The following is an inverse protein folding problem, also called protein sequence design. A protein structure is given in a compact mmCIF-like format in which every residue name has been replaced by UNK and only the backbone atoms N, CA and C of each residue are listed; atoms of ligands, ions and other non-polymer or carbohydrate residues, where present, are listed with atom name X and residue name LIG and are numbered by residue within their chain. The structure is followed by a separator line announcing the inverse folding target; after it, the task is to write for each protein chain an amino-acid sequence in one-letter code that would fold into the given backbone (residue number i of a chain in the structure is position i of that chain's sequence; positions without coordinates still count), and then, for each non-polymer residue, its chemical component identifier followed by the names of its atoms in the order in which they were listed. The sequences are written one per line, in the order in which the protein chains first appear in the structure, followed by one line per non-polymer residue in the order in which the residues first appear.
data_IF_530161516459
#
_entry.id   IF_530161516459
#
_cell.length_a   1.000
_cell.length_b   1.000
_cell.length_c   1.000
_cell.angle_alpha   90.00
_cell.angle_beta   90.00
_cell.angle_gamma   90.00
#
_symmetry.space_group_name_H-M   'P 1'
#
loop_
_entity.id
_entity.type
_entity.pdbx_description
1 polymer ?
#
# COMPACT_ATOMS: atom_id res chain seq x y z
N UNK A 1 14.17 -61.06 62.72
CA UNK A 1 14.03 -59.17 62.21
C UNK A 1 14.33 -59.39 60.74
N UNK A 2 12.79 -59.01 60.55
CA UNK A 2 12.33 -58.78 59.09
C UNK A 2 12.74 -57.26 58.35
N UNK A 3 13.36 -57.55 57.45
CA UNK A 3 14.02 -55.88 56.77
C UNK A 3 12.46 -55.73 55.81
N UNK A 4 11.99 -54.26 55.83
CA UNK A 4 10.66 -54.33 55.20
C UNK A 4 11.29 -53.61 54.02
N UNK A 5 11.65 -53.63 52.88
CA UNK A 5 11.78 -52.82 51.67
C UNK A 5 10.76 -52.46 51.07
N UNK A 6 10.79 -50.83 51.55
CA UNK A 6 9.39 -50.35 51.18
C UNK A 6 9.65 -49.91 49.68
N UNK A 7 8.98 -50.37 48.77
CA UNK A 7 9.14 -49.93 47.44
C UNK A 7 8.35 -48.79 46.87
N UNK A 8 9.13 -47.93 46.92
CA UNK A 8 8.72 -46.57 45.99
C UNK A 8 8.37 -47.24 45.17
N UNK A 9 7.17 -46.82 44.40
CA UNK A 9 6.37 -47.25 42.97
C UNK A 9 6.91 -45.77 42.42
N UNK A 10 7.28 -45.18 41.08
CA UNK A 10 7.47 -45.22 40.14
C UNK A 10 6.74 -44.62 39.83
N UNK A 11 5.61 -44.26 39.90
CA UNK A 11 4.26 -43.49 38.91
C UNK A 11 4.60 -42.98 37.84
N UNK A 12 3.79 -43.08 36.92
CA UNK A 12 4.23 -42.95 35.58
C UNK A 12 4.36 -41.30 35.15
N UNK A 13 5.12 -40.53 35.37
CA UNK A 13 5.43 -39.18 35.11
C UNK A 13 5.53 -39.02 33.03
N UNK A 14 5.96 -40.13 32.24
CA UNK A 14 6.49 -40.39 31.37
C UNK A 14 4.88 -39.29 30.37
N UNK A 15 4.05 -39.53 30.30
CA UNK A 15 2.77 -39.31 29.62
C UNK A 15 2.21 -37.94 29.87
N UNK A 16 2.45 -37.32 30.73
CA UNK A 16 2.38 -36.08 31.23
C UNK A 16 3.40 -34.95 30.76
N UNK A 17 4.62 -35.48 30.34
CA UNK A 17 5.72 -34.89 30.24
C UNK A 17 5.50 -34.94 28.58
N UNK A 18 5.34 -35.67 27.58
CA UNK A 18 5.20 -36.01 26.27
C UNK A 18 4.32 -35.23 25.27
N UNK A 19 3.30 -35.12 26.66
CA UNK A 19 2.23 -33.94 26.03
C UNK A 19 2.50 -32.35 25.90
N UNK A 20 2.80 -32.12 27.20
CA UNK A 20 3.41 -30.95 27.66
C UNK A 20 4.16 -30.75 26.58
N UNK A 21 5.39 -31.69 26.06
CA UNK A 21 6.17 -30.78 24.84
C UNK A 21 5.68 -30.95 23.73
N UNK A 22 4.67 -31.36 22.93
CA UNK A 22 3.97 -31.68 21.80
C UNK A 22 3.19 -30.54 21.75
N UNK A 23 2.56 -29.46 22.82
CA UNK A 23 1.75 -28.60 22.72
C UNK A 23 2.55 -27.40 22.80
N UNK A 24 3.76 -27.42 23.95
CA UNK A 24 4.83 -26.38 23.54
C UNK A 24 5.46 -26.22 21.63
N UNK A 25 5.12 -27.05 21.44
CA UNK A 25 5.65 -27.11 20.28
C UNK A 25 4.87 -26.95 18.85
N UNK A 26 3.91 -26.99 19.00
CA UNK A 26 2.68 -26.49 18.37
C UNK A 26 2.63 -24.83 18.39
N UNK A 27 2.49 -24.63 19.76
CA UNK A 27 2.26 -22.86 20.21
C UNK A 27 4.18 -22.59 19.40
N UNK A 28 5.00 -22.86 19.55
CA UNK A 28 5.97 -22.31 18.85
C UNK A 28 5.50 -22.44 17.55
N UNK A 29 5.35 -23.25 16.84
CA UNK A 29 5.22 -23.27 15.63
C UNK A 29 4.03 -22.23 14.77
N UNK A 30 2.52 -22.02 15.86
CA UNK A 30 2.08 -21.20 15.11
C UNK A 30 2.11 -19.70 15.61
N UNK A 31 2.94 -19.42 16.69
CA UNK A 31 3.96 -18.40 17.35
C UNK A 31 5.33 -17.57 16.20
N UNK A 32 5.84 -18.73 15.68
CA UNK A 32 6.54 -18.54 14.57
C UNK A 32 6.50 -17.88 13.45
N UNK A 33 4.99 -18.80 12.86
CA UNK A 33 4.01 -18.57 12.08
C UNK A 33 3.25 -17.08 11.78
N UNK A 34 3.20 -16.77 13.04
CA UNK A 34 2.27 -15.25 13.30
C UNK A 34 3.05 -14.20 12.96
N UNK A 35 4.23 -14.73 13.98
CA UNK A 35 5.57 -13.56 14.07
C UNK A 35 6.41 -13.23 12.51
N UNK A 36 6.20 -14.35 11.62
CA UNK A 36 7.07 -14.07 10.56
C UNK A 36 5.55 -13.18 9.67
N UNK A 37 4.52 -13.84 9.27
CA UNK A 37 3.32 -13.61 8.24
C UNK A 37 2.54 -12.25 8.96
N UNK A 38 2.61 -11.93 10.18
CA UNK A 38 1.97 -10.51 10.76
C UNK A 38 3.06 -9.40 10.71
N UNK A 39 4.29 -10.00 11.00
CA UNK A 39 5.56 -8.49 10.99
C UNK A 39 6.61 -8.74 10.46
N UNK A 40 7.60 -9.78 10.04
CA UNK A 40 8.80 -9.79 9.84
C UNK A 40 8.99 -10.38 8.27
N UNK A 41 7.97 -10.63 8.00
CA UNK A 41 7.44 -10.23 5.97
C UNK A 41 7.68 -9.11 5.32
N UNK A 42 7.36 -8.10 6.52
CA UNK A 42 7.07 -6.89 6.05
C UNK A 42 8.65 -6.03 6.03
N UNK A 43 9.49 -6.55 6.56
CA UNK A 43 10.73 -5.98 7.26
C UNK A 43 11.90 -6.43 5.77
N UNK A 44 11.29 -7.70 5.62
CA UNK A 44 11.73 -8.82 4.38
C UNK A 44 11.76 -7.83 3.14
N UNK A 45 10.31 -7.71 2.98
CA UNK A 45 10.03 -6.99 1.50
C UNK A 45 10.69 -5.80 1.15
N UNK A 46 10.60 -4.84 2.18
CA UNK A 46 10.75 -3.04 1.95
C UNK A 46 12.04 -3.11 2.43
N UNK A 47 12.68 -3.89 2.77
CA UNK A 47 14.21 -3.71 3.40
C UNK A 47 15.11 -4.04 2.05
N UNK A 48 14.56 -4.34 0.60
CA UNK A 48 14.86 -4.55 0.03
C UNK A 48 14.67 -3.70 -1.23
N UNK A 49 14.04 -2.37 -0.92
CA UNK A 49 13.84 -1.07 -1.30
C UNK A 49 14.50 0.12 -1.34
N UNK A 50 15.68 0.71 -2.00
CA UNK A 50 16.27 1.22 -2.11
C UNK A 50 16.08 2.76 -2.46
N UNK A 51 16.31 4.08 -1.89
CA UNK A 51 16.12 5.26 -2.64
C UNK A 51 16.30 5.67 -4.22
N UNK A 52 15.64 5.73 -5.24
CA UNK A 52 16.43 6.39 -6.53
C UNK A 52 17.77 7.14 -6.55
N UNK A 53 18.69 7.20 -7.28
CA UNK A 53 19.18 8.09 -7.58
C UNK A 53 19.08 9.33 -8.65
N UNK A 54 18.60 10.29 -8.08
CA UNK A 54 18.71 11.40 -9.43
C UNK A 54 20.30 12.22 -10.00
N UNK A 55 20.01 12.36 -10.80
CA UNK A 55 21.32 13.18 -11.43
C UNK A 55 20.87 14.10 -11.35
N UNK A 56 22.73 14.81 -10.07
CA UNK A 56 22.72 15.72 -9.39
C UNK A 56 23.77 16.46 -10.99
N UNK A 57 23.61 17.09 -11.54
CA UNK A 57 24.62 18.09 -12.77
C UNK A 57 25.47 18.50 -12.26
N UNK A 58 26.57 17.88 -11.96
CA UNK A 58 28.03 17.80 -11.64
C UNK A 58 28.82 18.92 -12.48
N UNK A 59 28.06 19.92 -12.21
CA UNK A 59 29.32 21.37 -13.18
C UNK A 59 30.49 20.68 -12.28
N UNK A 60 31.89 20.54 -13.38
CA UNK A 60 33.08 20.37 -12.95
C UNK A 60 33.92 21.55 -12.60
N UNK A 61 33.39 21.85 -11.08
CA UNK A 61 34.16 23.26 -10.52
C UNK A 61 33.98 23.48 -9.15
N UNK A 62 35.11 23.52 -8.10
CA UNK A 62 35.18 23.25 -7.06
C UNK A 62 33.67 24.35 -6.08
N UNK A 63 33.23 23.71 -5.47
CA UNK A 63 31.36 24.19 -4.41
C UNK A 63 30.63 23.67 -5.58
N UNK A 64 30.69 22.39 -5.99
CA UNK A 64 29.45 21.74 -6.00
C UNK A 64 28.36 21.47 -4.64
N UNK A 65 27.66 22.75 -5.01
CA UNK A 65 26.51 22.47 -3.55
C UNK A 65 25.16 21.78 -3.96
N UNK A 66 25.44 20.46 -3.59
CA UNK A 66 24.48 19.38 -3.82
C UNK A 66 23.19 19.84 -3.76
N UNK A 67 22.32 20.12 -4.16
CA UNK A 67 21.24 20.56 -4.22
C UNK A 67 20.41 19.07 -3.66
N UNK A 68 19.72 19.88 -2.38
CA UNK A 68 19.27 19.16 -1.24
C UNK A 68 17.85 17.81 -2.42
N UNK A 69 18.11 16.86 -1.61
CA UNK A 69 17.24 15.63 -2.33
C UNK A 69 16.31 15.30 -1.22
N UNK A 70 15.43 15.69 -1.81
CA UNK A 70 13.82 15.18 -1.50
C UNK A 70 13.50 13.59 -1.21
N UNK A 71 13.47 13.40 -0.07
CA UNK A 71 12.56 11.78 -0.21
C UNK A 71 11.13 11.55 -0.01
N UNK A 72 10.78 11.50 -1.00
CA UNK A 72 9.08 11.77 -1.29
C UNK A 72 8.74 10.12 -1.09
N UNK A 73 7.68 9.64 -0.38
CA UNK A 73 6.58 8.19 -0.82
C UNK A 73 5.38 8.78 -1.35
N UNK A 74 4.75 7.86 -2.19
CA UNK A 74 3.65 8.10 -2.92
C UNK A 74 2.75 6.77 -2.29
N UNK A 75 1.52 7.03 -2.14
CA UNK A 75 0.56 5.53 -1.54
C UNK A 75 -0.70 5.87 -2.14
N UNK A 76 -1.53 4.98 -2.96
CA UNK A 76 -2.71 5.31 -3.33
C UNK A 76 -3.82 4.41 -2.60
N UNK A 77 -5.10 4.53 -3.15
CA UNK A 77 -5.96 3.81 -3.10
C UNK A 77 -6.06 2.88 -1.55
N UNK A 78 -6.19 3.38 -0.28
CA UNK A 78 -5.76 2.95 1.00
C UNK A 78 -7.01 1.86 0.92
N UNK A 79 -7.96 2.50 0.87
CA UNK A 79 -9.90 1.88 0.71
C UNK A 79 -9.81 1.47 2.74
N UNK A 80 -10.01 2.34 3.55
CA UNK A 80 -10.44 1.94 4.67
C UNK A 80 -11.71 1.46 4.68
N UNK A 81 -11.82 0.32 5.19
CA UNK A 81 -13.35 -0.36 4.78
C UNK A 81 -14.40 0.31 6.08
N UNK A 82 -15.14 0.68 5.52
CA UNK A 82 -16.20 1.65 5.87
C UNK A 82 -17.22 0.45 7.07
N UNK A 83 -18.18 1.30 7.56
CA UNK A 83 -19.44 0.59 8.69
C UNK A 83 -19.95 -0.44 7.63
N UNK A 84 -20.83 0.50 6.57
CA UNK A 84 -21.92 -0.44 5.97
C UNK A 84 -21.42 -1.52 5.24
N UNK A 85 -20.32 -1.44 3.95
CA UNK A 85 -19.96 -2.57 3.66
C UNK A 85 -18.80 -3.34 3.71
N UNK A 86 -18.07 -3.03 5.24
CA UNK A 86 -17.15 -3.52 5.33
C UNK A 86 -17.19 -4.49 6.08
N UNK A 87 -16.41 -5.98 5.87
CA UNK A 87 -16.70 -7.06 6.65
C UNK A 87 -15.46 -7.13 7.56
N UNK A 88 -16.28 -7.27 8.87
CA UNK A 88 -14.86 -7.23 10.21
C UNK A 88 -13.50 -7.66 9.84
N UNK A 89 -13.76 -9.04 9.22
CA UNK A 89 -12.11 -9.59 9.23
C UNK A 89 -11.36 -9.44 8.41
N UNK A 90 -11.95 -8.67 7.22
CA UNK A 90 -11.57 -7.90 5.79
C UNK A 90 -11.06 -6.97 6.61
N UNK A 91 -11.63 -6.10 7.23
CA UNK A 91 -11.04 -4.61 7.51
C UNK A 91 -9.90 -5.07 8.20
N UNK A 92 -10.12 -6.17 10.15
CA UNK A 92 -9.06 -6.20 10.52
C UNK A 92 -7.85 -6.84 9.71
N UNK A 93 -8.33 -7.34 8.43
CA UNK A 93 -6.86 -7.60 7.57
C UNK A 93 -5.96 -7.15 6.80
N UNK A 94 -6.65 -6.10 5.87
CA UNK A 94 -6.15 -4.78 5.62
C UNK A 94 -5.70 -3.98 6.04
N UNK A 95 -6.62 -3.23 7.32
CA UNK A 95 -6.10 -2.29 8.07
C UNK A 95 -4.87 -2.57 9.15
N UNK A 96 -4.69 -4.28 9.50
CA UNK A 96 -3.63 -4.51 9.98
C UNK A 96 -2.39 -4.63 8.92
N UNK A 97 -2.47 -4.94 7.44
CA UNK A 97 -1.66 -4.91 6.64
C UNK A 97 -1.31 -3.34 6.26
N UNK A 98 -1.62 -2.24 5.98
CA UNK A 98 -1.61 -1.08 5.38
C UNK A 98 -0.63 -0.10 6.83
N UNK A 99 -1.57 -0.42 8.37
CA UNK A 99 -0.51 -0.19 9.30
C UNK A 99 0.87 -0.79 9.63
N UNK A 100 1.24 -2.08 9.10
CA UNK A 100 2.40 -2.59 9.56
C UNK A 100 2.99 -2.29 8.03
N UNK A 101 2.90 -2.89 6.91
CA UNK A 101 3.71 -1.75 5.61
C UNK A 101 4.29 -0.37 5.82
N UNK A 102 3.25 0.85 6.32
CA UNK A 102 3.48 2.18 6.28
C UNK A 102 4.15 2.31 7.45
N UNK A 103 4.32 1.36 8.92
CA UNK A 103 5.24 1.71 10.21
C UNK A 103 6.41 1.57 9.60
N UNK A 104 6.73 0.18 9.08
CA UNK A 104 7.99 -0.68 8.71
C UNK A 104 8.44 0.22 7.48
N UNK A 105 7.92 1.03 6.58
CA UNK A 105 8.33 1.57 5.28
C UNK A 105 8.85 2.94 6.33
N UNK A 106 8.26 3.50 6.79
CA UNK A 106 8.61 5.02 7.38
C UNK A 106 10.03 4.55 8.64
N UNK A 107 9.58 3.88 9.08
CA UNK A 107 11.05 3.08 10.16
C UNK A 107 12.10 2.74 9.06
N UNK A 108 11.90 1.80 8.23
CA UNK A 108 13.21 1.47 7.03
C UNK A 108 13.89 2.96 6.42
N UNK A 109 12.71 3.39 5.58
CA UNK A 109 13.25 4.75 4.21
C UNK A 109 12.81 5.72 5.15
N UNK A 110 13.00 6.02 5.92
CA UNK A 110 12.83 7.52 6.55
C UNK A 110 12.47 8.55 5.59
N UNK A 111 11.41 8.49 5.35
CA UNK A 111 10.86 9.89 3.96
C UNK A 111 10.76 11.07 4.76
N UNK A 112 10.81 12.20 3.76
CA UNK A 112 10.68 13.82 4.88
C UNK A 112 9.34 14.08 4.37
N UNK A 113 8.65 13.61 3.55
CA UNK A 113 7.33 13.54 2.89
C UNK A 113 6.25 12.63 2.63
N UNK A 114 5.65 11.97 3.21
CA UNK A 114 4.55 11.13 2.54
C UNK A 114 3.38 11.59 1.80
N UNK A 115 2.60 11.16 0.66
CA UNK A 115 1.31 11.61 -0.16
C UNK A 115 0.72 10.20 -0.17
N UNK A 116 -0.33 10.74 -0.06
CA UNK A 116 -1.75 9.79 -0.39
C UNK A 116 -2.65 10.39 -1.10
N UNK A 117 -2.37 9.86 -2.58
CA UNK A 117 -3.43 10.04 -3.72
C UNK A 117 -4.39 9.53 -3.92
N UNK A 118 -5.21 9.87 -3.06
CA UNK A 118 -6.58 9.61 -3.13
C UNK A 118 -7.31 8.34 -2.80
N UNK A 119 -8.90 8.06 -2.68
CA UNK A 119 -9.15 6.53 -1.97
C UNK A 119 -8.97 6.31 -0.71
N UNK A 120 -9.13 7.10 0.40
CA UNK A 120 -8.21 6.77 1.60
C UNK A 120 -9.19 5.85 2.48
N UNK A 121 -10.63 6.79 2.25
CA UNK A 121 -11.54 5.75 2.59
C UNK A 121 -12.67 5.19 1.83
N UNK A 122 -12.98 3.50 1.64
CA UNK A 122 -13.88 3.15 0.77
C UNK A 122 -15.44 3.89 0.58
N UNK A 123 -15.62 4.10 2.08
CA UNK A 123 -17.65 4.66 2.40
C UNK A 123 -17.16 6.03 2.77
N UNK A 124 -16.52 7.06 2.05
CA UNK A 124 -16.27 8.46 3.03
C UNK A 124 -17.63 9.24 2.12
N UNK A 125 -17.91 8.97 0.82
CA UNK A 125 -19.01 9.61 0.13
C UNK A 125 -19.98 9.46 0.94
N UNK A 126 -20.33 8.42 1.79
CA UNK A 126 -22.02 7.66 2.27
C UNK A 126 -21.31 7.95 3.56
N UNK A 127 -20.53 8.38 4.25
CA UNK A 127 -20.36 8.01 5.75
C UNK A 127 -21.33 8.85 6.33
N UNK A 128 -21.69 8.57 7.46
CA UNK A 128 -22.35 9.03 8.69
C UNK A 128 -21.08 9.97 8.92
N UNK A 129 -21.75 11.45 10.40
CA UNK A 129 -20.76 11.86 11.09
C UNK A 129 -20.00 11.12 12.02
N UNK A 130 -21.00 10.22 12.53
CA UNK A 130 -20.25 9.31 13.24
C UNK A 130 -19.09 8.03 12.73
N UNK A 131 -19.59 7.35 11.84
CA UNK A 131 -18.55 6.91 11.31
C UNK A 131 -17.53 7.37 10.21
N UNK A 132 -17.61 8.61 9.77
CA UNK A 132 -16.71 9.32 9.74
C UNK A 132 -15.56 9.95 10.56
N UNK A 133 -16.05 10.02 12.03
CA UNK A 133 -14.91 10.07 13.01
C UNK A 133 -14.64 9.12 13.18
N UNK A 134 -15.08 8.14 12.95
CA UNK A 134 -14.04 6.54 13.21
C UNK A 134 -13.28 6.28 12.24
N UNK A 135 -13.76 5.95 11.18
CA UNK A 135 -12.59 6.07 9.92
C UNK A 135 -11.73 6.93 10.13
N UNK A 136 -11.41 8.30 10.76
CA UNK A 136 -10.49 9.02 10.86
C UNK A 136 -9.76 8.86 11.81
N UNK A 137 -10.19 8.32 13.04
CA UNK A 137 -9.44 7.85 14.28
C UNK A 137 -8.98 6.81 13.70
N UNK A 138 -8.99 5.87 13.22
CA UNK A 138 -8.31 4.57 12.48
C UNK A 138 -7.59 4.83 11.71
N UNK A 139 -7.54 6.37 10.58
CA UNK A 139 -6.54 6.59 9.76
C UNK A 139 -5.76 7.05 10.83
N UNK A 140 -5.86 7.80 11.41
CA UNK A 140 -4.71 8.58 11.68
C UNK A 140 -3.76 7.68 12.94
N UNK A 141 -4.37 6.52 13.53
CA UNK A 141 -3.97 5.22 14.54
C UNK A 141 -2.83 4.52 13.21
N UNK A 142 -3.32 4.60 12.16
CA UNK A 142 -2.71 3.46 10.89
C UNK A 142 -1.75 4.92 10.36
N UNK A 143 -1.54 5.50 10.13
CA UNK A 143 -0.49 6.24 9.77
C UNK A 143 0.08 7.55 10.66
N UNK A 144 -0.11 6.73 11.83
CA UNK A 144 0.91 8.23 12.71
C UNK A 144 2.05 7.38 12.35
N UNK A 145 2.68 9.30 12.18
CA UNK A 145 4.10 10.05 11.61
C UNK A 145 4.67 10.46 12.75
N UNK A 146 5.88 10.72 12.75
CA UNK A 146 7.33 11.19 13.53
C UNK A 146 6.18 13.03 12.90
N UNK A 147 6.41 14.09 13.87
CA UNK A 147 6.03 15.60 13.20
C UNK A 147 7.01 16.11 12.22
N UNK A 148 8.14 15.47 12.27
CA UNK A 148 9.35 15.81 11.34
C UNK A 148 9.07 15.23 9.75
N UNK A 149 7.61 14.52 9.99
CA UNK A 149 7.44 13.80 8.46
C UNK A 149 6.29 14.59 7.80
N UNK A 150 5.88 15.14 6.80
CA UNK A 150 4.87 15.81 6.23
C UNK A 150 4.22 14.75 5.35
N UNK A 151 2.77 14.52 5.94
CA UNK A 151 1.85 13.75 5.30
C UNK A 151 0.83 14.25 5.24
N UNK A 152 0.49 14.30 3.35
CA UNK A 152 -0.43 15.16 2.12
C UNK A 152 -1.24 14.24 1.89
N UNK A 153 -2.49 14.41 1.94
CA UNK A 153 -3.60 13.45 1.23
C UNK A 153 -4.46 14.79 0.41
N UNK A 154 -4.73 14.16 -0.96
CA UNK A 154 -5.62 14.25 -1.77
C UNK A 154 -7.07 13.56 -1.75
N UNK A 155 -8.19 14.46 -2.56
CA UNK A 155 -9.03 13.33 -2.30
C UNK A 155 -9.73 12.71 -3.67
N UNK A 156 -10.16 11.24 -3.06
CA UNK A 156 -10.31 10.52 -4.48
C UNK A 156 -12.23 10.46 -4.41
N UNK A 157 -12.74 9.46 -5.41
CA UNK A 157 -14.10 9.09 -5.21
C UNK A 157 -14.92 8.78 -4.16
N UNK A 158 -14.10 7.60 -3.96
CA UNK A 158 -14.94 7.14 -2.16
C UNK A 158 -14.89 8.01 -1.16
N UNK A 159 -13.80 9.21 -0.91
CA UNK A 159 -13.79 10.21 0.11
C UNK A 159 -14.87 10.67 0.25
N UNK A 160 -14.93 11.53 -1.12
CA UNK A 160 -16.30 12.68 -1.32
C UNK A 160 -17.27 12.75 -1.98
N UNK A 161 -16.95 12.25 -3.15
CA UNK A 161 -17.94 11.92 -4.62
C UNK A 161 -17.30 12.25 -5.37
N UNK A 162 -18.08 11.66 -6.61
CA UNK A 162 -17.58 12.31 -8.09
C UNK A 162 -18.73 13.10 -8.40
N UNK A 163 -18.09 13.98 -8.44
CA UNK A 163 -19.11 15.35 -8.79
C UNK A 163 -20.34 15.28 -8.29
N UNK A 164 -21.51 14.78 -8.80
CA UNK A 164 -23.37 14.84 -8.29
C UNK A 164 -22.90 14.06 -7.12
N UNK A 165 -22.32 13.36 -6.69
CA UNK A 165 -22.33 12.47 -5.48
C UNK A 165 -21.28 13.32 -4.31
N UNK A 166 -20.67 14.15 -5.08
CA UNK A 166 -19.99 15.56 -3.99
C UNK A 166 -21.04 16.88 -3.81
N UNK A 167 -20.61 16.97 -2.52
CA UNK A 167 -21.36 18.15 -1.60
C UNK A 167 -20.14 18.88 -0.86
N UNK A 168 -20.89 20.54 -0.53
CA UNK A 168 -19.86 21.43 0.38
C UNK A 168 -19.58 20.56 1.11
N UNK A 169 -20.50 19.96 2.35
CA UNK A 169 -20.51 19.27 3.47
C UNK A 169 -18.84 18.46 3.92
N UNK A 170 -19.02 17.38 2.46
CA UNK A 170 -18.01 16.38 2.05
C UNK A 170 -17.13 16.54 1.75
N UNK A 171 -16.65 17.84 1.06
CA UNK A 171 -15.33 18.66 0.89
C UNK A 171 -15.27 19.20 2.11
N UNK A 172 -15.83 20.19 2.77
CA UNK A 172 -15.36 20.58 4.07
C UNK A 172 -14.84 19.48 5.36
N UNK A 173 -15.32 18.83 5.22
CA UNK A 173 -15.21 17.22 6.61
C UNK A 173 -13.64 16.80 6.04
N UNK A 174 -13.21 16.96 5.00
CA UNK A 174 -11.89 15.85 4.64
C UNK A 174 -11.38 17.22 4.32
N UNK A 175 -11.36 18.48 4.01
CA UNK A 175 -10.06 18.98 4.05
C UNK A 175 -10.31 19.79 5.42
N UNK A 176 -11.19 19.33 6.30
CA UNK A 176 -10.92 19.77 7.89
C UNK A 176 -9.77 18.81 8.46
N UNK A 177 -9.81 17.30 7.86
CA UNK A 177 -8.69 16.52 8.40
C UNK A 177 -7.45 16.56 7.76
N UNK A 178 -7.40 16.36 6.13
CA UNK A 178 -6.50 16.46 5.25
C UNK A 178 -5.44 18.09 4.85
N UNK A 179 -5.97 18.81 5.60
CA UNK A 179 -5.75 20.51 4.79
C UNK A 179 -6.25 20.57 3.45
N UNK A 180 -6.85 22.10 3.09
CA UNK A 180 -7.38 22.28 1.66
C UNK A 180 -6.17 23.11 1.40
N UNK A 181 -4.93 22.91 1.97
CA UNK A 181 -3.55 23.35 0.78
C UNK A 181 -3.61 22.91 -0.51
N UNK A 182 -3.86 23.61 -1.33
CA UNK A 182 -3.32 23.24 -3.11
C UNK A 182 -2.06 23.12 -3.78
N UNK A 183 -1.43 24.47 -2.98
CA UNK A 183 0.28 23.99 -3.04
C UNK A 183 1.39 23.91 -1.98
N UNK A 184 2.15 23.03 -1.65
CA UNK A 184 2.62 23.01 -0.83
C UNK A 184 3.87 22.64 -1.79
N UNK A 185 5.49 23.71 -0.92
CA UNK A 185 6.36 23.97 -1.46
C UNK A 185 7.47 23.44 -0.45
N UNK A 186 8.18 22.76 -1.24
CA UNK A 186 9.41 21.66 0.18
C UNK A 186 10.91 21.92 -0.44
N UNK A 187 12.00 22.28 0.47
CA UNK A 187 13.19 21.95 -0.31
C UNK A 187 13.46 22.92 -1.91
N UNK A 188 12.27 23.28 -2.19
CA UNK A 188 12.83 24.48 -4.04
C UNK A 188 11.81 23.83 -4.50
N UNK A 189 11.11 22.54 -3.83
CA UNK A 189 9.94 21.75 -4.95
C UNK A 189 8.38 22.09 -4.74
N UNK A 190 7.87 22.68 -5.80
CA UNK A 190 6.43 22.12 -5.39
C UNK A 190 5.43 21.83 -5.98
N UNK A 191 4.71 21.24 -5.43
CA UNK A 191 3.65 20.00 -5.60
C UNK A 191 2.47 21.02 -5.52
N UNK A 192 1.86 20.28 -6.84
CA UNK A 192 0.37 21.12 -6.58
C UNK A 192 -0.31 20.14 -6.49
N UNK A 193 -1.61 19.60 -5.67
CA UNK A 193 -2.16 19.01 -4.85
C UNK A 193 -3.88 19.11 -5.56
N UNK A 194 -4.34 18.25 -6.65
CA UNK A 194 -5.44 18.92 -7.23
C UNK A 194 -6.30 17.70 -6.82
N UNK A 195 -8.06 18.41 -6.54
CA UNK A 195 -9.10 17.38 -6.37
C UNK A 195 -9.53 17.16 -7.60
N UNK A 196 -9.23 16.00 -8.44
CA UNK A 196 -9.56 15.64 -9.77
C UNK A 196 -11.11 15.40 -9.52
N UNK A 197 -11.31 14.94 -8.45
CA UNK A 197 -12.65 14.54 -8.62
C UNK A 197 -14.06 15.68 -8.61
N UNK A 198 -13.30 17.25 -8.09
CA UNK A 198 -14.11 18.46 -8.85
C UNK A 198 -13.79 18.70 -10.29
N UNK A 199 -13.17 18.37 -11.12
CA UNK A 199 -12.72 18.69 -12.72
C UNK A 199 -13.45 18.07 -13.63
N UNK A 200 -14.90 17.76 -13.09
CA UNK A 200 -15.47 17.19 -13.95
C UNK A 200 -15.96 18.52 -15.29
N UNK A 201 -15.58 19.79 -15.49
CA UNK A 201 -15.65 20.68 -16.51
C UNK A 201 -17.12 21.24 -16.63
N UNK A 202 -18.10 20.86 -16.33
CA UNK A 202 -19.23 21.28 -16.70
C UNK A 202 -19.86 23.01 -16.03
N UNK A 203 -18.87 23.63 -14.69
CA UNK A 203 -18.75 25.02 -14.14
C UNK A 203 -20.15 24.39 -12.70
N UNK A 204 -20.25 23.59 -12.26
CA UNK A 204 -20.62 23.32 -10.69
C UNK A 204 -19.75 24.04 -10.33
N UNK A 205 -20.99 24.58 -8.96
CA UNK A 205 -19.85 25.37 -8.08
C UNK A 205 -18.84 25.22 -7.42
N UNK A 206 -19.03 23.70 -6.65
CA UNK A 206 -17.68 23.05 -6.33
C UNK A 206 -16.53 23.60 -7.50
N UNK A 207 -16.73 22.42 -8.63
CA UNK A 207 -16.14 22.04 -9.83
C UNK A 207 -15.46 23.99 -10.22
N UNK A 208 -15.82 24.76 -10.18
CA UNK A 208 -15.45 26.19 -10.32
C UNK A 208 -14.66 27.02 -9.81
N UNK A 209 -14.68 26.43 -8.51
CA UNK A 209 -14.18 27.47 -7.45
C UNK A 209 -12.68 26.38 -7.45
N UNK A 210 -12.59 24.86 -8.15
CA UNK A 210 -11.46 23.92 -7.67
C UNK A 210 -10.76 24.65 -8.79
N UNK A 211 -11.16 25.13 -10.20
CA UNK A 211 -10.57 25.41 -10.55
C UNK A 211 -9.97 27.21 -10.96
N UNK A 212 -10.23 27.64 -10.03
CA UNK A 212 -10.32 29.10 -9.90
C UNK A 212 -8.75 28.96 -8.68
N UNK A 213 -8.58 28.16 -7.77
CA UNK A 213 -7.92 28.12 -6.82
C UNK A 213 -6.68 27.75 -7.39
N UNK A 214 -6.81 26.84 -8.46
CA UNK A 214 -5.79 25.84 -9.67
C UNK A 214 -4.87 27.39 -10.57
N UNK A 215 -6.02 28.06 -10.62
CA UNK A 215 -5.64 29.02 -12.04
C UNK A 215 -4.97 30.10 -10.90
N UNK A 216 -5.65 30.59 -9.69
CA UNK A 216 -4.22 31.10 -8.91
C UNK A 216 -3.25 30.63 -8.86
N UNK A 217 -2.85 29.29 -8.73
CA UNK A 217 -2.02 28.70 -7.66
C UNK A 217 -0.78 28.74 -9.51
N UNK A 218 -1.37 28.56 -10.59
CA UNK A 218 -0.64 28.17 -12.08
C UNK A 218 0.04 30.51 -11.85
N UNK A 219 -0.88 31.25 -11.05
CA UNK A 219 -0.03 32.91 -11.33
C UNK A 219 1.00 33.08 -10.47
N UNK A 220 0.72 32.31 -9.32
CA UNK A 220 1.63 32.52 -8.03
C UNK A 220 2.76 31.77 -8.53
N UNK A 221 3.16 30.44 -9.50
CA UNK A 221 4.06 29.93 -10.68
C UNK A 221 4.62 30.35 -11.79
N UNK A 222 4.18 31.45 -11.84
CA UNK A 222 4.32 31.71 -13.07
C UNK A 222 4.75 31.13 -14.27
N UNK A 223 3.42 30.11 -14.81
CA UNK A 223 3.31 29.25 -15.67
C UNK A 223 2.93 29.94 -16.76
N UNK A 224 3.30 29.51 -18.07
CA UNK A 224 3.18 30.17 -19.28
C UNK A 224 2.06 29.55 -20.19
N UNK A 225 1.67 30.10 -21.00
CA UNK A 225 0.62 29.76 -22.20
C UNK A 225 1.44 28.23 -23.25
N UNK A 226 1.26 27.08 -23.69
CA UNK A 226 1.03 26.69 -24.56
C UNK A 226 0.87 24.65 -24.42
N UNK A 227 -0.25 24.25 -25.41
CA UNK A 227 -0.71 23.04 -25.50
C UNK A 227 -0.63 21.38 -25.20
N UNK A 228 -1.82 21.31 -24.89
CA UNK A 228 -1.81 20.13 -24.43
C UNK A 228 -1.52 18.35 -24.86
N UNK A 229 -2.07 16.98 -24.30
CA UNK A 229 -3.18 16.79 -23.21
C UNK A 229 -3.02 15.82 -22.05
N UNK A 230 -4.13 15.64 -21.27
CA UNK A 230 -4.01 14.41 -20.42
C UNK A 230 -5.49 13.72 -21.07
N UNK A 231 -6.04 12.31 -20.45
CA UNK A 231 -6.99 11.79 -21.43
C UNK A 231 -6.03 10.51 -22.05
N UNK A 232 -6.66 9.44 -21.33
CA UNK A 232 -6.16 8.00 -21.86
C UNK A 232 -7.30 7.38 -22.10
N UNK A 233 -7.32 6.87 -23.23
CA UNK A 233 -8.60 5.92 -23.74
C UNK A 233 -8.65 4.46 -22.68
N UNK A 234 -7.75 3.69 -22.59
CA UNK A 234 -7.31 3.14 -22.09
C UNK A 234 -5.93 2.39 -20.75
N UNK A 235 -6.09 1.40 -20.37
CA UNK A 235 -4.42 1.01 -20.39
C UNK A 235 -3.84 0.23 -21.14
N UNK A 236 -3.79 0.23 -22.26
CA UNK A 236 -3.27 -0.84 -23.15
C UNK A 236 -1.87 -0.40 -23.88
N UNK A 237 -2.17 0.94 -23.38
CA UNK A 237 -0.09 1.54 -23.83
C UNK A 237 0.50 1.34 -22.36
N UNK A 238 0.11 0.96 -21.10
CA UNK A 238 0.97 1.10 -19.91
C UNK A 238 1.75 -0.06 -19.97
N UNK A 239 2.77 0.06 -19.00
CA UNK A 239 4.29 -0.52 -18.79
C UNK A 239 4.42 -1.32 -17.80
N UNK A 240 5.09 -2.22 -17.18
CA UNK A 240 5.06 -2.64 -15.72
C UNK A 240 4.71 -4.08 -15.36
N UNK A 241 5.62 -4.82 -14.74
CA UNK A 241 4.65 -5.58 -13.95
C UNK A 241 3.68 -6.20 -13.05
N UNK A 242 2.89 -4.82 -13.02
CA UNK A 242 1.94 -4.83 -12.39
C UNK A 242 0.93 -3.66 -12.72
N UNK A 243 0.82 -3.22 -14.17
CA UNK A 243 -0.41 -3.17 -14.97
C UNK A 243 -1.69 -4.01 -15.18
N UNK A 244 -2.29 -3.85 -15.19
CA UNK A 244 -3.86 -4.60 -15.03
C UNK A 244 -3.47 -5.48 -16.42
N UNK A 245 -4.08 -6.67 -15.83
CA UNK A 245 -3.96 -7.75 -16.47
C UNK A 245 -4.88 -7.41 -18.75
N UNK A 246 -3.97 -7.97 -19.21
CA UNK A 246 -4.78 -7.63 -20.69
C UNK A 246 -6.08 -7.74 -21.15
N UNK A 247 -6.98 -8.55 -20.46
CA UNK A 247 -8.00 -8.40 -20.29
C UNK A 247 -9.29 -7.22 -19.94
N UNK A 248 -8.02 -6.59 -19.03
CA UNK A 248 -8.43 -4.99 -18.39
C UNK A 248 -8.24 -3.99 -19.08
N UNK A 249 -6.97 -4.09 -19.62
CA UNK A 249 -6.56 -3.18 -19.97
C UNK A 249 -6.96 -2.31 -21.46
N UNK A 250 -7.54 -3.34 -21.98
CA UNK A 250 -8.08 -2.80 -23.33
C UNK A 250 -9.71 -2.33 -23.04
N UNK A 251 -10.24 -2.38 -21.93
CA UNK A 251 -11.49 -1.53 -21.29
C UNK A 251 -11.11 -0.03 -21.80
N UNK A 252 -12.51 0.18 -22.97
CA UNK A 252 -12.04 1.97 -22.17
C UNK A 252 -12.94 2.61 -21.50
N UNK A 253 -11.90 3.73 -20.77
CA UNK A 253 -12.17 4.52 -19.73
C UNK A 253 -12.85 5.48 -19.93
N UNK A 254 -14.33 5.11 -19.01
CA UNK A 254 -15.49 6.28 -19.05
C UNK A 254 -14.83 7.25 -18.53
N UNK A 255 -14.97 8.60 -19.27
CA UNK A 255 -14.55 10.11 -19.12
C UNK A 255 -15.86 10.40 -17.47
N UNK A 256 -15.01 11.20 -16.77
CA UNK A 256 -15.63 11.63 -15.82
C UNK A 256 -16.36 10.72 -14.76
N UNK A 257 -15.11 9.10 -15.09
CA UNK A 257 -15.63 7.76 -13.88
C UNK A 257 -14.52 7.37 -14.03
N UNK A 258 -13.43 7.01 -14.66
CA UNK A 258 -12.54 6.30 -14.49
C UNK A 258 -11.25 7.38 -14.78
N UNK A 259 -11.71 8.57 -15.42
CA UNK A 259 -10.28 9.31 -15.84
C UNK A 259 -11.23 10.63 -16.06
N UNK A 260 -10.33 11.87 -15.75
CA UNK A 260 -10.97 12.96 -16.26
C UNK A 260 -10.94 13.30 -17.62
N UNK A 261 -12.18 14.07 -17.87
CA UNK A 261 -12.43 14.45 -19.36
C UNK A 261 -11.29 14.92 -19.78
N UNK A 262 -11.04 15.27 -21.22
CA UNK A 262 -9.82 15.21 -22.06
C UNK A 262 -9.94 16.87 -22.41
N UNK A 263 -10.51 17.57 -21.90
CA UNK A 263 -11.19 18.76 -21.68
C UNK A 263 -10.14 19.66 -20.42
N UNK A 264 -10.65 18.76 -19.32
CA UNK A 264 -10.08 19.09 -17.92
C UNK A 264 -8.48 18.63 -17.81
N UNK A 265 -8.00 17.45 -17.89
CA UNK A 265 -7.02 16.84 -18.18
C UNK A 265 -6.40 17.82 -19.00
N UNK A 266 -6.59 18.49 -20.19
CA UNK A 266 -6.14 19.95 -21.00
C UNK A 266 -5.81 20.83 -20.28
N UNK A 267 -6.42 21.61 -19.31
CA UNK A 267 -6.76 23.04 -18.40
C UNK A 267 -5.59 22.61 -17.11
N UNK A 268 -5.49 21.30 -17.26
CA UNK A 268 -4.27 21.19 -15.64
C UNK A 268 -3.16 20.98 -16.32
N UNK A 269 -2.61 20.74 -17.26
CA UNK A 269 -1.15 21.15 -18.07
C UNK A 269 -1.34 22.31 -18.52
N UNK A 270 -2.22 22.86 -18.95
CA UNK A 270 -2.01 24.45 -19.60
C UNK A 270 -1.85 25.28 -18.43
N UNK A 271 -2.49 24.97 -17.53
CA UNK A 271 -2.16 25.75 -16.15
C UNK A 271 -0.64 25.61 -15.62
N UNK A 272 -0.82 24.62 -15.40
CA UNK A 272 0.51 24.17 -13.83
C UNK A 272 2.09 23.89 -14.87
N UNK A 273 1.89 22.95 -16.05
CA UNK A 273 2.96 22.80 -16.85
C UNK A 273 3.87 22.04 -16.19
N UNK A 274 3.29 20.88 -15.44
CA UNK A 274 4.14 20.26 -14.21
C UNK A 274 5.16 18.83 -14.91
N UNK A 275 6.26 19.09 -14.67
CA UNK A 275 7.23 17.77 -14.94
C UNK A 275 6.88 16.23 -14.90
N UNK A 276 5.80 16.20 -13.72
CA UNK A 276 5.85 14.71 -13.12
C UNK A 276 4.34 14.46 -13.08
N UNK A 277 3.61 14.50 -13.48
CA UNK A 277 1.94 13.44 -12.79
C UNK A 277 2.01 12.70 -12.06
N UNK A 278 1.63 12.35 -10.60
CA UNK A 278 1.29 11.41 -10.09
C UNK A 278 -0.18 11.37 -9.60
N UNK A 279 -0.63 9.99 -9.76
CA UNK A 279 -2.20 9.76 -9.85
C UNK A 279 -2.49 8.28 -9.15
N UNK A 280 -3.84 7.82 -8.76
CA UNK A 280 -4.41 6.81 -8.11
C UNK A 280 -5.40 6.41 -9.10
N UNK A 281 -6.56 5.73 -8.33
CA UNK A 281 -7.54 5.27 -8.50
C UNK A 281 -7.77 3.96 -9.25
N UNK A 282 -6.74 3.65 -10.47
CA UNK A 282 -6.73 2.56 -11.21
C UNK A 282 -6.51 1.37 -10.20
N UNK A 283 -5.91 1.26 -9.23
CA UNK A 283 -5.38 0.51 -8.50
C UNK A 283 -4.21 -0.19 -9.44
N UNK A 284 -4.00 0.03 -10.16
CA UNK A 284 -2.86 -0.44 -10.91
C UNK A 284 -1.92 0.36 -11.23
N UNK A 285 -0.49 -0.05 -11.64
CA UNK A 285 0.16 0.53 -12.01
C UNK A 285 0.01 1.15 -13.71
N UNK A 286 0.45 2.41 -13.64
CA UNK A 286 1.05 3.01 -15.14
C UNK A 286 1.39 4.07 -15.18
N UNK A 287 2.34 3.99 -16.37
CA UNK A 287 3.37 5.16 -16.94
C UNK A 287 2.79 5.22 -18.44
N UNK A 288 2.62 6.85 -18.63
CA UNK A 288 2.22 7.05 -19.50
C UNK A 288 2.62 8.44 -19.99
N UNK A 289 2.65 8.97 -21.18
CA UNK A 289 3.47 9.92 -21.69
C UNK A 289 2.78 11.34 -22.04
N UNK A 290 2.26 12.27 -21.78
CA UNK A 290 1.15 13.23 -22.15
C UNK A 290 1.87 14.31 -23.65
N UNK A 291 1.53 14.38 -24.37
CA UNK A 291 1.81 14.73 -26.24
C UNK A 291 3.74 14.79 -25.64
N UNK A 292 4.26 13.32 -25.55
CA UNK A 292 5.54 13.11 -25.33
C UNK A 292 5.94 13.34 -24.79
N UNK A 293 5.82 14.63 -23.29
CA UNK A 293 6.79 15.37 -22.75
C UNK A 293 6.53 15.03 -21.17
N UNK A 294 4.93 14.94 -20.77
CA UNK A 294 4.76 15.14 -19.16
C UNK A 294 4.27 13.31 -18.72
N UNK A 295 5.35 13.20 -18.28
CA UNK A 295 4.98 11.54 -17.58
C UNK A 295 3.86 11.72 -16.74
N UNK A 296 3.01 11.00 -16.59
CA UNK A 296 2.30 10.33 -15.45
C UNK A 296 2.43 9.44 -15.17
N UNK A 297 2.36 8.84 -13.53
CA UNK A 297 2.92 7.71 -13.29
C UNK A 297 1.56 7.50 -12.42
N UNK A 298 0.50 6.91 -12.54
CA UNK A 298 -0.86 5.70 -11.39
C UNK A 298 0.13 5.24 -10.14
N UNK A 299 0.49 5.17 -9.16
CA UNK A 299 0.61 4.60 -8.31
C UNK A 299 -0.31 3.62 -7.93
N UNK A 300 0.17 2.01 -7.94
CA UNK A 300 -1.18 1.42 -7.22
C UNK A 300 -1.41 1.35 -6.01
N UNK A 301 -2.83 0.79 -6.01
CA UNK A 301 -3.03 0.38 -4.81
C UNK A 301 -2.21 0.00 -3.71
N UNK A 302 -2.13 0.76 -2.37
CA UNK A 302 -1.33 0.28 -1.28
C UNK A 302 -2.01 -1.09 -0.39
N UNK A 303 -3.47 -1.47 -0.64
CA UNK A 303 -3.96 -2.26 0.43
C UNK A 303 -3.95 -3.65 -0.48
N UNK A 304 -4.14 -5.08 -0.06
CA UNK A 304 -4.85 -6.00 -0.64
C UNK A 304 -6.15 -5.71 -0.90
N UNK A 305 -6.64 -5.16 -0.49
CA UNK A 305 -8.11 -5.65 -0.61
C UNK A 305 -8.43 -4.93 -2.20
N UNK A 306 -7.54 -4.28 -2.66
CA UNK A 306 -7.67 -3.75 -3.92
C UNK A 306 -6.26 -4.91 -4.94
N UNK A 307 -5.64 -5.40 -4.59
CA UNK A 307 -4.79 -6.23 -5.39
C UNK A 307 -4.03 -7.12 -4.26
N UNK A 308 -3.12 -8.31 -5.02
CA UNK A 308 -2.50 -9.52 -3.91
C UNK A 308 -1.21 -9.07 -4.60
N UNK A 309 -0.64 -8.07 -5.04
CA UNK A 309 0.47 -7.42 -4.68
C UNK A 309 0.67 -6.11 -4.66
N UNK A 310 0.16 -5.23 -3.50
CA UNK A 310 0.42 -3.67 -3.65
C UNK A 310 1.58 -3.25 -3.40
N UNK A 311 1.92 -1.99 -3.75
CA UNK A 311 3.37 -1.71 -3.62
C UNK A 311 2.97 0.52 -4.01
N UNK A 312 4.17 1.01 -3.18
CA UNK A 312 4.26 2.03 -3.37
C UNK A 312 5.41 3.19 -4.36
N UNK A 313 5.31 4.22 -4.69
CA UNK A 313 6.19 4.66 -5.71
C UNK A 313 7.02 5.58 -4.21
N UNK A 314 8.56 5.61 -4.34
CA UNK A 314 9.41 6.55 -3.71
C UNK A 314 10.24 7.00 -4.95
N UNK A 315 10.18 8.71 -4.38
CA UNK A 315 10.59 9.68 -5.48
C UNK A 315 11.88 10.08 -4.71
N UNK A 316 12.88 10.14 -4.72
CA UNK A 316 14.20 11.65 -5.23
C UNK A 316 13.95 12.67 -5.97
N UNK A 317 13.97 13.64 -5.13
CA UNK A 317 13.07 14.78 -5.93
C UNK A 317 14.16 16.22 -5.29
N UNK A 318 14.75 16.65 -6.63
CA UNK A 318 15.54 18.12 -6.78
C UNK A 318 14.46 19.00 -7.33
N UNK A 319 14.94 20.54 -7.25
CA UNK A 319 14.32 21.43 -7.92
C UNK A 319 13.95 20.84 -9.25
N UNK A 320 14.86 21.20 -9.66
CA UNK A 320 15.35 20.72 -11.46
C UNK A 320 15.11 19.15 -11.70
N UNK A 321 15.12 17.60 -11.57
CA UNK A 321 14.76 16.71 -11.62
C UNK A 321 14.22 15.57 -10.49
N UNK A 322 13.96 14.55 -10.85
CA UNK A 322 13.59 13.46 -10.52
C UNK A 322 14.13 11.84 -10.90
N UNK A 323 13.92 11.31 -9.81
CA UNK A 323 14.07 9.90 -10.25
C UNK A 323 13.04 9.08 -9.03
N UNK A 324 12.26 7.80 -10.00
CA UNK A 324 11.15 7.24 -9.20
C UNK A 324 11.66 5.65 -9.28
N UNK A 325 10.98 5.23 -7.96
CA UNK A 325 11.29 3.25 -8.17
C UNK A 325 10.35 3.03 -7.22
N UNK A 326 9.75 2.00 -7.40
CA UNK A 326 8.92 1.18 -7.14
C UNK A 326 8.99 0.18 -5.65
N UNK A 327 8.56 0.10 -4.52
CA UNK A 327 8.81 -0.89 -3.67
C UNK A 327 7.38 -1.73 -3.71
N UNK A 328 7.47 -2.53 -3.60
CA UNK A 328 6.35 -4.12 -3.48
C UNK A 328 5.91 -4.50 -1.92
N UNK A 329 5.17 -4.43 -1.97
CA UNK A 329 5.17 -4.90 -0.26
C UNK A 329 4.43 -6.92 -0.44
N UNK A 330 4.70 -7.10 0.74
CA UNK A 330 4.16 -8.78 0.85
C UNK A 330 3.29 -9.09 -0.09
N UNK A 331 3.07 -10.13 -1.04
CA UNK A 331 1.31 -10.39 -1.56
C UNK A 331 0.86 -11.46 -0.89
N UNK A 332 -0.48 -11.06 -0.85
CA UNK A 332 -1.34 -11.88 -0.02
C UNK A 332 -1.30 -13.36 -0.12
N UNK A 333 -1.70 -13.83 -1.16
CA UNK A 333 -1.53 -15.06 -1.69
C UNK A 333 -0.01 -16.31 -1.23
N UNK A 334 0.83 -15.12 -0.97
CA UNK A 334 2.24 -15.77 0.01
C UNK A 334 1.83 -15.86 1.03
N UNK A 335 1.41 -14.87 1.58
CA UNK A 335 0.92 -15.22 2.98
C UNK A 335 0.06 -16.04 3.60
N UNK A 336 -1.32 -16.48 2.67
CA UNK A 336 -1.98 -17.34 2.91
C UNK A 336 -1.17 -18.84 2.63
N UNK A 337 -0.57 -18.93 1.71
CA UNK A 337 0.17 -20.11 1.16
C UNK A 337 1.03 -20.39 2.68
N UNK A 338 1.83 -20.02 3.23
CA UNK A 338 2.44 -19.99 4.14
C UNK A 338 1.75 -20.29 5.16
N UNK A 339 0.85 -19.64 5.72
CA UNK A 339 -0.23 -20.27 6.69
C UNK A 339 -1.15 -21.29 6.93
N UNK A 340 -1.40 -21.88 5.54
CA UNK A 340 -1.81 -23.03 4.74
C UNK A 340 -0.68 -24.03 4.72
N UNK A 341 0.27 -23.82 4.61
CA UNK A 341 1.05 -25.13 4.85
C UNK A 341 1.89 -24.93 6.48
N UNK A 342 1.32 -24.36 6.87
CA UNK A 342 1.87 -24.20 8.79
C UNK A 342 0.54 -25.15 9.70
N UNK A 343 -0.81 -24.70 8.49
CA UNK A 343 -1.75 -26.05 9.45
C UNK A 343 -1.71 -27.25 8.77
N UNK A 344 -0.98 -27.58 7.36
CA UNK A 344 -0.57 -28.91 7.14
C UNK A 344 0.26 -29.49 7.95
N UNK A 345 1.63 -29.05 8.19
CA UNK A 345 2.62 -29.39 9.11
C UNK A 345 2.00 -29.39 10.20
N UNK A 346 1.45 -28.59 11.10
CA UNK A 346 0.92 -28.88 12.48
C UNK A 346 -0.21 -30.19 12.68
N UNK A 347 -0.96 -30.63 11.32
CA UNK A 347 -1.95 -31.74 11.42
C UNK A 347 -0.49 -33.10 11.44
N UNK A 348 0.57 -33.16 10.40
CA UNK A 348 1.34 -33.72 10.34
C UNK A 348 2.02 -34.07 11.70
N UNK A 349 2.71 -32.75 12.36
CA UNK A 349 3.31 -32.96 13.79
C UNK A 349 2.22 -33.83 14.97
N UNK A 350 0.77 -33.01 14.77
CA UNK A 350 -0.02 -34.10 15.57
C UNK A 350 -0.40 -35.47 15.16
N UNK A 351 -0.24 -35.68 14.11
CA UNK A 351 -0.64 -37.38 13.74
C UNK A 351 0.51 -37.79 13.81
N UNK A 352 1.97 -37.65 14.10
CA UNK A 352 2.89 -38.44 13.87
C UNK A 352 3.28 -38.99 15.43
N UNK A 353 2.41 -37.88 16.12
CA UNK A 353 3.03 -37.76 17.49
C UNK A 353 1.78 -39.25 18.10
N UNK A 354 0.68 -38.60 17.96
CA UNK A 354 -0.52 -39.50 18.05
C UNK A 354 -0.03 -41.29 17.19
N UNK A 355 1.02 -41.72 16.84
CA UNK A 355 1.52 -42.70 15.83
C UNK A 355 0.26 -43.12 14.94
N UNK A 356 -0.37 -41.63 14.78
CA UNK A 356 -0.97 -42.52 13.68
C UNK A 356 -0.91 -41.71 12.15
N UNK A 357 0.31 -41.59 11.94
CA UNK A 357 0.83 -42.12 10.74
C UNK A 357 2.03 -43.40 10.28
N UNK A 358 1.79 -44.43 9.49
CA UNK A 358 2.40 -45.02 9.65
C UNK A 358 4.29 -45.07 9.04
N UNK A 359 4.79 -45.18 9.89
CA UNK A 359 6.77 -45.04 9.33
C UNK A 359 6.94 -45.46 8.14
N UNK A 360 7.30 -44.52 7.08
CA UNK A 360 7.67 -44.87 6.11
C UNK A 360 9.16 -46.32 6.59
N UNK A 361 10.10 -45.82 7.30
CA UNK A 361 11.42 -46.31 8.10
C UNK A 361 11.19 -47.56 8.63
N UNK A 362 10.36 -48.10 9.00
CA UNK A 362 9.55 -49.28 9.39
C UNK A 362 9.43 -50.25 8.40
N UNK A 363 9.34 -50.23 7.21
CA UNK A 363 9.04 -51.18 6.17
C UNK A 363 10.32 -51.40 5.28
N UNK A 364 11.04 -50.33 5.18
CA UNK A 364 12.36 -50.68 4.55
C UNK A 364 13.39 -51.42 5.46
N UNK A 365 13.57 -51.46 6.38
CA UNK A 365 14.67 -52.24 7.23
C UNK A 365 14.16 -53.78 7.25
N UNK A 366 12.70 -54.42 7.15
CA UNK A 366 12.09 -55.74 7.52
C UNK A 366 12.66 -55.97 6.33
N UNK A 367 12.38 -55.58 4.70
CA UNK A 367 13.13 -56.10 3.69
C UNK A 367 14.76 -56.46 3.40
N UNK A 368 15.42 -55.74 4.45
CA UNK A 368 16.65 -56.23 3.63
C UNK A 368 17.27 -57.25 4.82
N UNK A 369 16.36 -57.21 5.95
CA UNK A 369 16.92 -58.59 6.90
C UNK A 369 16.34 -59.77 6.51
N UNK A 370 15.23 -59.82 5.57
CA UNK A 370 14.94 -61.03 4.66
C UNK A 370 16.05 -61.22 3.83
N UNK A 371 17.09 -60.66 3.44
CA UNK A 371 17.92 -60.74 1.87
C UNK A 371 19.02 -61.40 2.30
N UNK A 372 19.78 -61.59 4.23
CA UNK A 372 20.41 -62.33 4.95
C UNK A 372 20.78 -63.24 5.26
N UNK A 373 19.60 -64.33 4.73
CA UNK A 373 19.02 -65.67 5.29
C UNK A 373 18.78 -66.51 4.11
N UNK A 374 20.00 -66.44 2.90
CA UNK A 374 19.99 -67.71 1.96
C UNK A 374 21.29 -67.86 1.67
#
# INVERSE_FOLDING_TARGET
MAMIEVGFERQNFYPLKRKSALLLKLIAVVFAVLLFCEFLIYYLAIFQCNWPEVKTTAYDGEQASHEPVLKAMFLADTHLLGEFLGHWLDKLRREWQMERAFQTALWLLQPEVVFILGDVFDEGKWSTPEAWADDVERFQKMFRHPSHVQLKVVAGNHDIGFHYEMNTYKVERFEKVFSSERLFSWKGINFVMVNSVAMNGDGCGICSEAEAELIEVSHRLNCSREHYPLYRRSDANCSGDDAAPPEERDIPFKENYDVLSREASQKLLWWLQPRLVLSGHTHSACEVHHGGRVPEFSVPSFSWRNRNNPSFIMGSITPTDYALSKCYLPREDVVLVIYCGAVGFLVVLTLSHLGLLASPFLSGLNLLRKRKTR
#
